data_IF_882666034587
#
_entry.id   IF_882666034587
#
_cell.length_a   1.000
_cell.length_b   1.000
_cell.length_c   1.000
_cell.angle_alpha   90.00
_cell.angle_beta   90.00
_cell.angle_gamma   90.00
#
_symmetry.space_group_name_H-M   'P 1'
#
loop_
_entity.id
_entity.type
_entity.pdbx_description
1 polymer ?
#
# COMPACT_ATOMS: atom_id res chain seq x y z
N UNK A 1 23.72 -38.95 6.40
CA UNK A 1 22.94 -39.58 6.86
C UNK A 1 22.55 -39.45 8.70
N UNK A 2 21.30 -38.60 8.17
CA UNK A 2 20.84 -38.22 10.13
C UNK A 2 20.29 -39.36 10.71
N UNK A 3 20.53 -39.51 11.78
CA UNK A 3 19.81 -40.43 12.51
C UNK A 3 19.41 -39.96 13.79
N UNK A 4 18.67 -39.05 13.53
CA UNK A 4 17.19 -38.54 14.45
C UNK A 4 15.87 -39.33 14.06
N UNK A 5 15.67 -40.22 13.94
CA UNK A 5 14.41 -40.78 14.25
C UNK A 5 13.99 -41.12 16.08
N UNK A 6 12.54 -39.87 16.07
CA UNK A 6 12.20 -39.61 17.49
C UNK A 6 10.77 -40.35 17.20
N UNK A 7 11.41 -41.53 18.52
CA UNK A 7 9.92 -42.33 18.45
C UNK A 7 9.21 -41.74 19.80
N UNK A 8 8.22 -41.40 19.32
CA UNK A 8 7.02 -40.63 19.81
C UNK A 8 6.44 -39.81 19.56
N UNK A 9 4.85 -39.16 19.55
CA UNK A 9 4.43 -38.21 19.01
C UNK A 9 5.07 -36.68 19.17
N UNK A 10 5.09 -35.92 18.11
CA UNK A 10 5.84 -34.67 18.12
C UNK A 10 4.82 -34.15 17.65
N UNK A 11 4.50 -32.74 18.54
CA UNK A 11 3.52 -31.72 18.20
C UNK A 11 4.06 -30.50 18.42
N UNK A 12 3.42 -30.48 16.62
CA UNK A 12 3.95 -28.85 16.25
C UNK A 12 2.91 -28.32 16.27
N UNK A 13 2.54 -27.39 16.93
CA UNK A 13 1.75 -26.30 17.07
C UNK A 13 1.49 -25.53 16.07
N UNK A 14 1.12 -25.89 14.89
CA UNK A 14 0.82 -24.73 13.75
C UNK A 14 0.00 -23.48 14.26
N UNK A 15 0.03 -22.31 14.92
CA UNK A 15 -0.39 -21.84 15.08
C UNK A 15 -0.95 -20.70 13.89
N UNK A 16 -0.73 -21.01 12.72
CA UNK A 16 -1.06 -20.55 11.32
C UNK A 16 -2.88 -20.93 11.21
N UNK A 17 -3.31 -20.93 12.14
CA UNK A 17 -5.06 -21.13 12.22
C UNK A 17 -5.41 -20.13 10.80
N UNK A 18 -6.92 -21.07 10.28
CA UNK A 18 -6.80 -20.41 8.99
C UNK A 18 -7.32 -19.06 9.05
N UNK A 19 -6.87 -17.54 8.86
CA UNK A 19 -7.29 -16.00 8.85
C UNK A 19 -8.17 -16.57 8.37
N UNK A 20 -9.34 -15.84 9.47
CA UNK A 20 -10.51 -15.98 9.88
C UNK A 20 -10.90 -15.44 8.51
N UNK A 21 -12.06 -15.97 7.72
CA UNK A 21 -12.66 -15.59 6.79
C UNK A 21 -13.03 -14.13 6.84
N UNK A 22 -12.30 -13.24 6.67
CA UNK A 22 -12.58 -11.87 6.91
C UNK A 22 -13.82 -11.31 5.33
N UNK A 23 -14.76 -10.48 5.56
CA UNK A 23 -15.52 -9.82 4.86
C UNK A 23 -14.31 -8.89 4.36
N UNK A 24 -14.55 -8.85 2.68
CA UNK A 24 -13.32 -8.20 2.13
C UNK A 24 -14.19 -7.46 1.92
N UNK A 25 -13.50 -6.01 2.51
CA UNK A 25 -14.28 -4.53 2.22
C UNK A 25 -14.59 -4.59 1.05
N UNK A 26 -15.36 -4.17 0.48
CA UNK A 26 -16.07 -4.01 -1.11
C UNK A 26 -15.35 -2.44 -1.33
N UNK A 27 -14.79 -1.99 -0.49
CA UNK A 27 -14.47 -0.72 -1.12
C UNK A 27 -12.58 -0.77 -0.75
N UNK A 28 -12.26 -0.40 -2.46
CA UNK A 28 -11.21 -0.25 -3.24
C UNK A 28 -10.80 0.61 -2.37
N UNK A 29 -9.53 1.57 -1.68
CA UNK A 29 -9.43 2.42 -1.59
C UNK A 29 -8.19 2.97 -2.78
N UNK A 30 -8.42 4.30 -3.37
CA UNK A 30 -7.57 4.49 -4.90
C UNK A 30 -7.09 6.07 -3.81
N UNK A 31 -5.50 5.71 -3.87
CA UNK A 31 -4.95 7.22 -3.36
C UNK A 31 -3.44 7.67 -3.70
N UNK A 32 -3.20 8.75 -4.13
CA UNK A 32 -2.04 9.34 -4.79
C UNK A 32 -1.61 10.17 -3.83
N UNK A 33 -0.23 9.71 -3.29
CA UNK A 33 0.92 10.17 -2.42
C UNK A 33 2.08 10.72 -2.86
N UNK A 34 2.78 11.83 -2.06
CA UNK A 34 3.76 11.76 -2.22
C UNK A 34 4.94 11.13 -0.74
N UNK A 35 6.35 10.48 -1.13
CA UNK A 35 7.11 9.83 -0.29
C UNK A 35 8.63 9.69 -1.10
N UNK A 36 9.10 10.56 -1.07
CA UNK A 36 10.78 10.11 -2.12
C UNK A 36 11.73 8.96 -1.68
N UNK A 37 11.17 9.26 -0.08
CA UNK A 37 11.86 7.49 0.60
C UNK A 37 11.35 6.78 0.89
N UNK A 38 10.09 6.41 -0.29
CA UNK A 38 9.58 5.18 -0.29
C UNK A 38 10.10 4.02 -0.98
N UNK A 39 9.99 2.75 -0.64
CA UNK A 39 10.81 1.45 -1.42
C UNK A 39 10.10 1.93 -2.68
N UNK A 40 11.12 1.83 -3.94
CA UNK A 40 10.74 1.65 -5.26
C UNK A 40 10.04 0.69 -5.80
N UNK A 41 10.33 -0.36 -5.51
CA UNK A 41 9.99 -1.76 -5.96
C UNK A 41 8.09 -1.90 -5.48
N UNK A 42 8.02 -1.36 -4.58
CA UNK A 42 6.88 -1.45 -3.90
C UNK A 42 5.68 -0.51 -3.96
N UNK A 43 6.41 1.07 -4.61
CA UNK A 43 6.01 2.23 -4.41
C UNK A 43 6.68 2.49 -5.95
N UNK A 44 6.35 2.22 -7.24
CA UNK A 44 7.10 2.82 -8.25
C UNK A 44 6.67 4.51 -8.63
N UNK A 45 7.23 5.19 -9.13
CA UNK A 45 6.84 6.49 -9.54
C UNK A 45 6.22 6.57 -10.56
N UNK A 46 4.66 7.30 -10.16
CA UNK A 46 3.43 7.64 -11.41
C UNK A 46 3.35 6.03 -11.90
N UNK A 47 3.43 4.88 -11.25
CA UNK A 47 2.83 3.53 -11.85
C UNK A 47 1.63 2.95 -9.93
N UNK A 48 0.73 2.87 -10.54
CA UNK A 48 -0.96 2.26 -9.22
C UNK A 48 0.35 0.86 -9.00
N UNK A 49 0.50 0.46 -7.84
CA UNK A 49 1.06 -0.67 -7.07
C UNK A 49 -0.16 -0.51 -6.43
N UNK A 50 -0.66 -1.72 -6.20
CA UNK A 50 -1.47 -2.58 -5.08
C UNK A 50 -1.07 -3.30 -4.43
N UNK A 51 -1.97 -3.21 -3.16
CA UNK A 51 -1.50 -3.08 -1.59
C UNK A 51 -2.76 -4.30 -1.50
N UNK A 52 -2.16 -5.16 -0.80
CA UNK A 52 -3.14 -6.24 -0.49
C UNK A 52 -3.05 -6.37 1.64
N UNK A 53 -2.07 -6.29 1.77
CA UNK A 53 -1.48 -5.95 3.30
C UNK A 53 -0.81 -4.79 3.79
N UNK A 54 -2.04 -3.67 4.41
CA UNK A 54 -1.70 -2.45 4.81
C UNK A 54 -0.17 -2.08 5.43
N UNK A 55 -0.30 -3.52 6.79
CA UNK A 55 0.98 -2.92 8.00
C UNK A 55 2.37 -3.62 7.16
N UNK A 56 2.66 -4.38 6.20
CA UNK A 56 3.25 -4.34 5.36
C UNK A 56 4.07 -3.35 4.56
N UNK A 57 2.86 -2.61 3.65
CA UNK A 57 2.95 -1.69 3.18
C UNK A 57 3.71 -0.58 3.93
N UNK A 58 2.94 -0.18 4.89
CA UNK A 58 3.25 0.85 6.17
C UNK A 58 5.07 0.77 6.54
N UNK A 59 5.40 -0.38 6.74
CA UNK A 59 7.24 -0.45 6.75
C UNK A 59 8.11 -0.19 5.18
N UNK A 60 7.24 -0.03 4.22
CA UNK A 60 8.42 0.13 3.10
C UNK A 60 7.60 1.76 2.65
N UNK A 61 6.68 2.13 3.32
CA UNK A 61 6.30 4.15 2.66
C UNK A 61 6.99 5.00 3.02
N UNK A 62 8.49 4.85 3.88
CA UNK A 62 9.56 5.70 4.14
C UNK A 62 8.66 6.38 5.16
N UNK A 63 9.29 7.98 5.79
CA UNK A 63 8.74 8.38 6.46
C UNK A 63 8.06 10.29 5.91
N UNK A 64 8.90 10.12 4.44
CA UNK A 64 8.68 11.41 3.51
C UNK A 64 7.31 11.79 3.40
N UNK A 65 6.81 12.76 2.67
CA UNK A 65 5.56 13.09 1.79
C UNK A 65 4.04 12.37 3.09
N UNK A 66 3.47 12.47 2.70
CA UNK A 66 2.00 11.64 2.85
C UNK A 66 1.69 10.29 2.91
N UNK A 67 2.31 9.49 2.13
CA UNK A 67 2.22 8.40 2.25
C UNK A 67 2.28 7.49 3.50
N UNK A 68 2.78 7.20 4.28
CA UNK A 68 3.12 6.83 5.35
C UNK A 68 1.87 7.23 6.56
N UNK A 69 1.53 8.74 6.50
CA UNK A 69 0.53 9.23 7.45
C UNK A 69 -0.60 8.62 6.70
N UNK A 70 -1.01 8.59 5.78
CA UNK A 70 -2.27 7.82 5.16
C UNK A 70 -2.44 6.90 5.30
N UNK A 71 -1.71 5.73 5.13
CA UNK A 71 -1.50 4.79 5.19
C UNK A 71 -1.64 4.11 6.69
N UNK A 72 -1.28 4.68 7.62
CA UNK A 72 -1.05 4.10 8.87
C UNK A 72 -2.70 5.04 9.61
N UNK A 73 -3.34 6.25 9.14
CA UNK A 73 -4.68 6.23 9.27
C UNK A 73 -5.78 5.16 9.00
N UNK A 74 -5.02 4.77 7.53
CA UNK A 74 -6.20 3.91 7.26
C UNK A 74 -6.47 2.41 8.39
N UNK A 75 -5.12 2.16 8.39
CA UNK A 75 -4.88 0.53 9.30
C UNK A 75 -5.19 1.28 10.23
N UNK A 76 -5.39 2.33 11.58
CA UNK A 76 -5.75 2.38 12.15
C UNK A 76 -7.22 2.39 12.43
N UNK A 77 -7.89 2.11 11.43
CA UNK A 77 -9.51 2.11 11.05
C UNK A 77 -9.54 1.23 10.42
N UNK A 78 -9.19 0.21 9.75
CA UNK A 78 -9.67 -0.89 8.93
C UNK A 78 -8.02 -1.67 7.91
N UNK A 79 -8.33 -2.95 7.28
CA UNK A 79 -7.49 -3.58 6.73
C UNK A 79 -8.13 -3.50 5.40
N UNK A 80 -8.40 -2.67 4.34
CA UNK A 80 -8.56 -2.47 3.35
C UNK A 80 -7.94 -3.28 2.15
N UNK A 81 -8.09 -3.39 0.65
CA UNK A 81 -6.90 -3.52 -0.44
C UNK A 81 -6.59 -1.93 -0.90
N UNK A 82 -5.78 -1.55 -1.15
CA UNK A 82 -5.69 -0.10 -1.52
C UNK A 82 -4.74 -0.37 -2.76
N UNK A 83 -4.97 0.85 -3.61
CA UNK A 83 -4.59 1.00 -4.83
C UNK A 83 -3.79 2.34 -4.88
N UNK A 84 -2.05 2.80 -4.58
CA UNK A 84 -1.35 3.67 -4.32
C UNK A 84 -0.81 4.12 -5.93
N UNK A 85 -0.36 5.06 -6.11
CA UNK A 85 -0.05 5.84 -7.06
C UNK A 85 0.94 7.18 -6.18
N UNK A 86 2.47 6.73 -6.13
CA UNK A 86 3.70 7.61 -5.94
C UNK A 86 3.54 8.36 -7.13
N UNK A 87 3.63 9.82 -6.73
CA UNK A 87 3.96 11.06 -7.66
C UNK A 87 5.16 11.50 -6.73
N UNK A 88 5.63 12.40 -7.45
CA UNK A 88 6.90 13.22 -7.15
C UNK A 88 6.54 14.29 -6.68
N UNK A 89 7.06 14.64 -5.47
CA UNK A 89 6.60 16.01 -4.73
C UNK A 89 7.68 17.09 -5.35
N UNK A 90 7.00 17.97 -6.12
CA UNK A 90 7.00 19.56 -6.41
C UNK A 90 8.06 20.57 -5.62
N UNK A 91 9.15 21.24 -6.36
CA UNK A 91 9.59 22.45 -5.28
C UNK A 91 8.43 23.81 -4.57
N UNK A 92 7.57 22.92 -5.29
CA UNK A 92 6.24 24.15 -4.64
C UNK A 92 5.31 23.99 -5.17
N UNK A 93 4.05 24.31 -4.51
CA UNK A 93 2.59 23.86 -4.44
C UNK A 93 1.78 23.32 -5.82
N UNK A 94 2.54 24.31 -6.54
CA UNK A 94 1.82 24.71 -7.75
C UNK A 94 2.10 23.22 -8.89
N UNK A 95 3.83 23.21 -8.88
CA UNK A 95 4.06 22.31 -8.99
C UNK A 95 3.84 20.44 -8.42
N UNK A 96 3.61 20.50 -6.99
CA UNK A 96 3.39 19.18 -6.46
C UNK A 96 1.64 19.04 -6.98
N UNK A 97 0.85 19.98 -7.08
CA UNK A 97 -0.64 20.06 -7.61
C UNK A 97 -0.89 19.02 -9.19
N UNK A 98 -0.07 19.86 -10.23
CA UNK A 98 0.23 19.80 -11.03
C UNK A 98 0.87 17.75 -11.05
N UNK A 99 1.61 17.62 -10.51
CA UNK A 99 1.73 15.92 -10.35
C UNK A 99 1.35 15.47 -9.94
N UNK A 100 0.23 16.13 -8.99
CA UNK A 100 -1.03 15.48 -8.49
C UNK A 100 -1.43 14.98 -9.53
N UNK A 101 -2.31 15.75 -9.77
CA UNK A 101 -2.96 15.78 -11.16
C UNK A 101 -3.01 14.75 -12.42
N UNK A 102 -1.41 15.12 -12.70
CA UNK A 102 -0.84 14.30 -13.76
C UNK A 102 -1.22 15.01 -14.93
N UNK A 103 -0.76 14.45 -16.11
CA UNK A 103 -1.48 14.70 -17.86
C UNK A 103 -1.48 13.37 -18.19
N UNK A 104 -3.05 13.32 -19.22
CA UNK A 104 -3.74 12.62 -19.94
C UNK A 104 -2.91 11.65 -20.97
N UNK A 105 -1.66 11.12 -19.99
CA UNK A 105 -1.19 10.21 -20.84
C UNK A 105 -1.28 8.22 -20.68
N UNK A 106 -1.99 8.05 -21.36
CA UNK A 106 -2.29 6.72 -20.89
C UNK A 106 -2.98 6.12 -19.55
N UNK A 107 -4.17 6.40 -19.55
CA UNK A 107 -4.79 5.56 -18.09
C UNK A 107 -4.63 5.99 -17.01
N UNK A 108 -3.68 7.07 -16.49
CA UNK A 108 -3.72 7.44 -14.94
C UNK A 108 -4.27 8.69 -14.53
N UNK A 109 -5.87 9.08 -15.07
CA UNK A 109 -6.02 10.60 -14.99
C UNK A 109 -6.79 10.14 -13.52
N UNK A 110 -6.49 10.87 -12.60
CA UNK A 110 -7.81 10.82 -11.13
C UNK A 110 -8.87 11.86 -12.28
N UNK A 111 -10.07 11.29 -12.30
CA UNK A 111 -11.35 11.98 -12.27
C UNK A 111 -11.74 13.48 -11.73
N UNK A 112 -11.53 14.42 -12.57
CA UNK A 112 -11.89 15.55 -11.94
C UNK A 112 -13.76 16.00 -12.04
N UNK A 113 -14.41 15.86 -10.57
CA UNK A 113 -15.38 16.08 -10.61
C UNK A 113 -15.73 17.41 -11.18
N UNK A 114 -16.64 18.02 -12.08
CA UNK A 114 -17.06 19.03 -12.53
C UNK A 114 -17.70 19.86 -12.07
N UNK A 115 -16.31 21.47 -11.89
CA UNK A 115 -17.24 22.49 -11.20
C UNK A 115 -18.95 22.63 -12.05
N UNK A 116 -19.68 22.61 -11.10
CA UNK A 116 -21.38 23.37 -11.19
C UNK A 116 -21.08 24.76 -11.28
#
# INVERSE_FOLDING_TARGET
MAQDYHHGVRVTEINEGTRTIRTISTGIIGMVCTGDDADSEIFPLNKPALITNINSAIAKAGNSGTLKKALTAIADQTSPVVVVVRVEEGDDAATTTSNVIGSAVSGSATPQHPPR
#
